data_IF_045715531201
#
_entry.id   IF_045715531201
#
_cell.length_a   1.000
_cell.length_b   1.000
_cell.length_c   1.000
_cell.angle_alpha   90.00
_cell.angle_beta   90.00
_cell.angle_gamma   90.00
#
_symmetry.space_group_name_H-M   'P 1'
#
loop_
_entity.id
_entity.type
_entity.pdbx_description
1 polymer ?
#
# COMPACT_ATOMS: atom_id res chain seq x y z
N UNK A 1 -12.96 -40.41 -55.58
CA UNK A 1 -13.74 -40.32 -54.47
C UNK A 1 -13.06 -40.36 -53.10
N UNK A 2 -12.68 -41.93 -52.70
CA UNK A 2 -12.10 -41.94 -51.43
C UNK A 2 -11.35 -40.46 -50.76
N UNK A 3 -10.11 -40.20 -51.63
CA UNK A 3 -9.43 -38.79 -51.50
C UNK A 3 -10.56 -37.89 -50.87
N UNK A 4 -11.24 -37.67 -51.32
CA UNK A 4 -11.76 -36.34 -51.30
C UNK A 4 -13.07 -36.27 -50.05
N UNK A 5 -13.65 -37.60 -49.89
CA UNK A 5 -13.96 -37.78 -48.69
C UNK A 5 -13.15 -37.76 -47.49
N UNK A 6 -12.05 -38.64 -47.60
CA UNK A 6 -11.21 -38.40 -46.56
C UNK A 6 -10.51 -36.60 -46.65
N UNK A 7 -10.55 -36.00 -46.95
CA UNK A 7 -10.42 -34.53 -46.92
C UNK A 7 -10.84 -33.75 -46.33
N UNK A 8 -13.06 -34.03 -46.65
CA UNK A 8 -13.67 -33.37 -46.02
C UNK A 8 -13.79 -33.81 -44.66
N UNK A 9 -13.48 -34.67 -44.21
CA UNK A 9 -13.80 -35.66 -42.98
C UNK A 9 -13.14 -34.81 -42.26
N UNK A 10 -11.80 -34.70 -42.57
CA UNK A 10 -10.43 -34.26 -42.31
C UNK A 10 -11.00 -32.58 -41.81
N UNK A 11 -10.76 -31.95 -42.59
CA UNK A 11 -12.38 -30.64 -42.41
C UNK A 11 -12.63 -30.45 -41.54
N UNK A 12 -13.69 -31.25 -41.36
CA UNK A 12 -14.67 -31.41 -40.30
C UNK A 12 -14.65 -32.00 -38.65
N UNK A 13 -13.27 -32.47 -38.88
CA UNK A 13 -12.45 -32.74 -37.39
C UNK A 13 -12.12 -31.64 -37.12
N UNK A 14 -11.00 -30.96 -37.43
CA UNK A 14 -10.41 -29.47 -37.75
C UNK A 14 -11.58 -28.47 -37.28
N UNK A 15 -12.24 -28.17 -37.77
CA UNK A 15 -13.72 -27.35 -37.66
C UNK A 15 -14.34 -27.51 -36.17
N UNK A 16 -14.33 -28.94 -35.79
CA UNK A 16 -14.86 -29.42 -34.78
C UNK A 16 -14.17 -28.89 -33.47
N UNK A 17 -12.81 -29.57 -33.74
CA UNK A 17 -11.72 -29.20 -32.92
C UNK A 17 -11.67 -27.14 -32.81
N UNK A 18 -12.03 -26.67 -33.58
CA UNK A 18 -11.58 -25.27 -33.79
C UNK A 18 -12.76 -24.98 -32.76
N UNK A 19 -13.88 -25.29 -32.83
CA UNK A 19 -14.92 -24.17 -32.24
C UNK A 19 -15.19 -25.25 -30.44
N UNK A 20 -14.61 -26.11 -30.17
CA UNK A 20 -14.21 -26.85 -28.99
C UNK A 20 -13.28 -26.04 -28.10
N UNK A 21 -12.07 -26.12 -28.78
CA UNK A 21 -10.98 -24.87 -28.37
C UNK A 21 -11.25 -23.21 -28.15
N UNK A 22 -12.46 -22.54 -29.02
CA UNK A 22 -12.70 -21.88 -29.19
C UNK A 22 -13.31 -21.29 -27.91
N UNK A 23 -14.50 -22.31 -27.75
CA UNK A 23 -15.48 -22.12 -26.32
C UNK A 23 -14.52 -22.69 -25.26
N UNK A 24 -13.44 -23.10 -25.28
CA UNK A 24 -13.12 -23.50 -24.20
C UNK A 24 -11.95 -22.19 -23.29
N UNK A 25 -11.34 -21.68 -24.48
CA UNK A 25 -11.05 -20.12 -24.29
C UNK A 25 -11.79 -18.88 -23.86
N UNK A 26 -13.06 -19.13 -24.37
CA UNK A 26 -14.17 -18.23 -23.95
C UNK A 26 -14.31 -18.40 -22.50
N UNK A 27 -14.91 -19.68 -22.32
CA UNK A 27 -15.10 -20.13 -20.68
C UNK A 27 -13.79 -19.93 -20.06
N UNK A 28 -12.52 -19.95 -20.16
CA UNK A 28 -11.26 -19.26 -19.83
C UNK A 28 -11.54 -18.25 -18.63
N UNK A 29 -11.60 -17.27 -20.36
CA UNK A 29 -11.23 -15.98 -20.52
C UNK A 29 -12.77 -15.26 -19.10
N UNK A 30 -13.84 -15.88 -19.40
CA UNK A 30 -15.08 -15.87 -18.18
C UNK A 30 -14.55 -15.73 -17.29
N UNK A 31 -13.99 -16.77 -16.63
CA UNK A 31 -13.39 -17.42 -15.38
C UNK A 31 -12.33 -16.67 -14.83
N UNK A 32 -11.41 -16.13 -15.77
CA UNK A 32 -10.40 -15.28 -15.41
C UNK A 32 -10.44 -14.09 -15.23
N UNK A 33 -12.00 -13.14 -15.72
CA UNK A 33 -12.69 -12.12 -15.55
C UNK A 33 -13.17 -11.99 -14.37
N UNK A 34 -13.98 -13.22 -13.90
CA UNK A 34 -14.74 -13.32 -12.69
C UNK A 34 -13.99 -13.33 -11.52
N UNK A 35 -12.61 -14.24 -11.35
CA UNK A 35 -11.30 -14.21 -10.40
C UNK A 35 -10.80 -12.79 -10.18
N UNK A 36 -10.80 -12.25 -11.85
CA UNK A 36 -10.24 -10.27 -11.66
C UNK A 36 -10.67 -9.82 -10.72
N UNK A 37 -12.55 -9.71 -11.38
CA UNK A 37 -13.21 -8.55 -10.70
C UNK A 37 -13.21 -8.80 -8.97
N UNK A 38 -13.23 -10.22 -8.26
CA UNK A 38 -12.98 -10.65 -6.99
C UNK A 38 -12.30 -10.11 -6.34
N UNK A 39 -10.72 -10.09 -6.92
CA UNK A 39 -9.60 -9.78 -6.36
C UNK A 39 -9.71 -7.90 -6.17
N UNK A 40 -10.06 -7.43 -7.28
CA UNK A 40 -9.75 -6.01 -7.66
C UNK A 40 -11.18 -5.42 -6.30
N UNK A 41 -12.14 -6.32 -6.00
CA UNK A 41 -13.00 -5.42 -5.07
C UNK A 41 -12.29 -5.92 -3.89
N UNK A 42 -11.60 -6.69 -3.17
CA UNK A 42 -11.18 -7.25 -2.18
C UNK A 42 -9.79 -6.26 -2.36
N UNK A 43 -9.07 -5.65 -3.20
CA UNK A 43 -7.90 -4.97 -2.92
C UNK A 43 -8.83 -3.63 -2.36
N UNK A 44 -10.22 -3.35 -2.91
CA UNK A 44 -10.57 -2.17 -2.51
C UNK A 44 -11.02 -1.50 -1.67
N UNK A 45 -11.70 -2.79 -0.76
CA UNK A 45 -11.83 -3.18 0.46
C UNK A 45 -10.53 -3.08 1.49
N UNK A 46 -9.93 -3.37 0.80
CA UNK A 46 -8.30 -3.26 1.94
C UNK A 46 -7.80 -1.86 1.92
N UNK A 47 -7.74 -1.17 0.78
CA UNK A 47 -7.44 0.47 0.60
C UNK A 47 -8.18 1.02 1.47
N UNK A 48 -9.69 0.73 1.51
CA UNK A 48 -10.57 1.40 2.65
C UNK A 48 -10.20 0.75 4.41
N UNK A 49 -10.07 -0.34 4.47
CA UNK A 49 -9.27 -0.59 5.90
C UNK A 49 -8.37 0.44 6.66
N UNK A 50 -7.34 0.49 5.16
CA UNK A 50 -5.83 0.84 5.43
C UNK A 50 -6.25 2.73 5.87
N UNK A 51 -7.24 2.94 4.88
CA UNK A 51 -7.54 4.68 5.16
C UNK A 51 -8.03 4.54 6.71
N UNK A 52 -9.10 3.89 7.38
CA UNK A 52 -9.55 3.54 8.41
C UNK A 52 -8.69 3.61 9.68
N UNK A 53 -7.95 2.87 9.42
CA UNK A 53 -6.51 2.48 10.30
C UNK A 53 -5.20 3.98 10.24
N UNK A 54 -5.08 4.32 9.45
CA UNK A 54 -4.07 5.82 9.57
C UNK A 54 -4.90 6.55 9.97
N UNK A 55 -6.42 7.15 9.55
CA UNK A 55 -6.75 8.11 10.42
C UNK A 55 -7.17 7.31 11.96
N UNK A 56 -7.57 6.67 12.55
CA UNK A 56 -7.23 5.63 13.95
C UNK A 56 -6.05 6.13 14.20
N UNK A 57 -4.93 6.31 13.82
CA UNK A 57 -3.67 6.23 13.74
C UNK A 57 -3.25 7.65 14.43
N UNK A 58 -3.34 8.22 13.29
CA UNK A 58 -3.24 9.43 13.60
C UNK A 58 -3.98 10.33 14.81
N UNK A 59 -5.53 10.23 14.65
CA UNK A 59 -6.24 10.08 15.93
C UNK A 59 -5.30 9.97 17.25
N UNK A 60 -5.12 8.94 17.21
CA UNK A 60 -4.13 8.43 18.67
C UNK A 60 -2.82 8.93 18.79
N UNK A 61 -2.34 9.52 17.98
CA UNK A 61 -1.04 10.31 18.20
C UNK A 61 -1.29 11.40 18.30
N UNK A 62 -2.75 12.73 17.96
CA UNK A 62 -3.23 13.68 18.71
C UNK A 62 -3.21 13.40 20.02
N UNK A 63 -4.18 12.20 20.25
CA UNK A 63 -4.60 12.15 21.88
C UNK A 63 -3.15 11.90 22.73
N UNK A 64 -1.89 11.16 22.24
CA UNK A 64 -0.86 11.21 22.98
C UNK A 64 -0.22 12.52 22.94
N UNK A 65 -0.13 12.84 21.96
CA UNK A 65 0.58 14.48 22.00
C UNK A 65 -0.33 15.34 23.33
N UNK A 66 -1.40 15.38 22.90
CA UNK A 66 -2.59 16.23 24.03
C UNK A 66 -2.25 15.77 25.77
N UNK A 67 -2.21 14.23 25.64
CA UNK A 67 -1.92 13.95 26.99
C UNK A 67 -0.17 14.34 27.64
N UNK A 68 0.80 13.96 26.79
CA UNK A 68 1.99 14.32 27.22
C UNK A 68 1.67 15.79 27.36
N UNK A 69 1.25 16.82 26.49
CA UNK A 69 1.09 18.26 26.68
C UNK A 69 0.61 18.57 28.28
N UNK A 70 -0.73 18.27 28.56
CA UNK A 70 -0.74 18.10 29.76
C UNK A 70 -0.32 17.63 31.00
N UNK A 71 0.23 16.47 31.25
CA UNK A 71 1.28 15.61 32.02
C UNK A 71 2.54 16.67 32.36
N UNK A 72 2.72 17.23 31.25
CA UNK A 72 4.14 18.35 31.15
C UNK A 72 3.83 19.33 31.67
N UNK A 73 2.42 19.89 31.85
CA UNK A 73 2.04 21.50 32.45
C UNK A 73 1.25 20.44 34.21
N UNK A 74 0.77 19.83 34.23
CA UNK A 74 0.37 18.88 35.55
C UNK A 74 1.96 18.93 36.21
N UNK A 75 2.77 18.38 35.76
CA UNK A 75 3.92 17.94 36.36
C UNK A 75 4.89 19.42 37.16
N UNK A 76 4.40 20.26 35.79
CA UNK A 76 5.37 21.72 35.99
C UNK A 76 4.62 22.67 37.36
N UNK A 77 3.16 22.57 38.00
CA UNK A 77 2.37 22.94 38.77
C UNK A 77 2.89 22.15 39.93
N UNK A 78 2.68 20.87 40.02
CA UNK A 78 3.11 20.66 41.22
C UNK A 78 4.08 20.73 41.79
N UNK A 79 4.93 20.46 41.09
CA UNK A 79 6.64 21.26 41.30
C UNK A 79 6.53 22.44 41.84
N UNK A 80 5.54 23.13 41.00
CA UNK A 80 6.10 24.78 41.69
C UNK A 80 5.19 24.90 43.24
N UNK A 81 3.66 24.09 43.31
CA UNK A 81 2.94 23.76 44.73
C UNK A 81 4.18 23.67 45.86
N UNK A 82 4.97 22.02 44.92
CA UNK A 82 5.92 21.63 46.33
C UNK A 82 6.94 22.31 46.51
N UNK A 83 7.69 23.42 45.92
CA UNK A 83 9.00 23.68 45.88
C UNK A 83 8.47 24.84 47.13
N UNK A 84 9.55 25.05 47.74
CA UNK A 84 9.50 25.97 49.11
C UNK A 84 9.06 27.68 48.68
N UNK A 85 8.02 27.84 49.36
CA UNK A 85 7.49 29.08 49.27
C UNK A 85 8.70 30.34 49.80
N UNK A 86 9.12 30.91 48.64
CA UNK A 86 10.14 31.73 48.42
C UNK A 86 9.22 33.03 48.58
N UNK A 87 8.73 33.48 49.88
CA UNK A 87 8.10 34.79 50.59
C UNK A 87 8.47 34.84 51.97
N UNK A 88 9.21 35.76 52.72
CA UNK A 88 10.27 36.73 52.23
C UNK A 88 11.49 36.39 53.20
N UNK A 89 12.39 36.90 52.79
CA UNK A 89 13.47 37.17 53.84
C UNK A 89 14.48 38.52 52.43
N UNK A 90 14.49 39.56 53.16
CA UNK A 90 15.24 40.90 53.09
C UNK A 90 15.32 41.26 51.84
N UNK A 91 14.83 42.55 51.13
CA UNK A 91 15.50 43.31 50.06
C UNK A 91 16.35 44.50 50.39
N UNK A 92 17.84 43.10 50.71
CA UNK A 92 19.02 44.05 50.62
C UNK A 92 20.38 42.89 49.76
N UNK A 93 20.47 42.39 48.78
CA UNK A 93 21.21 42.08 48.15
C UNK A 93 21.28 42.05 46.50
N UNK A 94 22.06 43.23 45.78
CA UNK A 94 22.23 43.40 44.57
C UNK A 94 22.85 42.61 43.96
N UNK A 95 22.68 42.82 42.44
CA UNK A 95 23.44 42.55 41.76
C UNK A 95 24.00 41.25 41.17
N UNK A 96 23.83 40.66 39.69
CA UNK A 96 24.50 40.49 38.98
C UNK A 96 23.86 39.28 38.08
N UNK A 97 23.97 39.63 36.11
CA UNK A 97 24.15 40.51 35.19
C UNK A 97 23.62 39.62 34.24
N UNK A 98 22.85 40.40 33.22
CA UNK A 98 21.95 40.28 31.84
C UNK A 98 23.26 39.15 30.58
N UNK A 99 23.98 38.33 30.75
CA UNK A 99 24.96 38.52 29.72
C UNK A 99 24.12 37.29 28.60
N UNK A 100 23.59 38.40 27.33
CA UNK A 100 23.35 38.20 26.38
C UNK A 100 24.86 37.44 25.46
N UNK A 101 24.89 36.69 25.19
CA UNK A 101 25.95 36.38 24.04
C UNK A 101 24.98 35.48 22.92
N UNK A 102 24.65 36.05 21.92
CA UNK A 102 24.42 35.51 20.80
C UNK A 102 25.56 34.99 20.04
N UNK A 103 25.89 34.00 19.35
CA UNK A 103 26.65 33.82 18.04
C UNK A 103 26.27 32.38 17.11
N UNK A 104 25.38 32.58 16.10
CA UNK A 104 25.74 31.77 14.90
C UNK A 104 26.67 31.08 14.65
N UNK A 105 26.76 30.09 14.15
CA UNK A 105 26.39 29.28 12.72
C UNK A 105 27.65 28.34 12.57
N UNK A 106 26.96 27.45 11.10
CA UNK A 106 26.02 26.78 10.56
C UNK A 106 26.72 25.19 10.33
N UNK A 107 25.98 24.32 9.88
CA UNK A 107 26.47 23.30 8.85
C UNK A 107 26.98 21.83 9.37
N UNK A 108 26.15 20.82 9.90
CA UNK A 108 26.47 19.69 9.57
C UNK A 108 24.95 18.30 9.67
N UNK A 109 24.74 18.60 8.70
CA UNK A 109 23.29 17.05 8.53
C UNK A 109 23.75 15.97 8.77
N UNK A 110 23.61 14.80 9.04
CA UNK A 110 23.41 13.35 9.20
C UNK A 110 23.40 12.57 10.32
N UNK A 111 22.22 12.74 11.49
CA UNK A 111 22.11 11.22 11.89
C UNK A 111 20.57 11.68 12.57
N UNK A 112 20.05 10.91 11.78
CA UNK A 112 18.54 10.66 12.15
C UNK A 112 18.74 9.29 13.34
N UNK A 113 19.54 9.42 14.33
CA UNK A 113 19.65 8.03 15.06
C UNK A 113 18.90 8.86 16.40
N UNK A 114 17.83 8.00 16.62
CA UNK A 114 16.95 7.97 17.54
C UNK A 114 17.79 8.02 19.12
N UNK A 115 17.92 9.46 19.36
CA UNK A 115 17.61 10.20 20.79
C UNK A 115 16.28 9.79 21.66
N UNK A 116 15.42 8.60 21.91
CA UNK A 116 15.12 8.18 22.69
C UNK A 116 15.45 8.69 23.75
N UNK A 117 15.28 10.07 24.27
CA UNK A 117 15.68 10.50 25.74
C UNK A 117 14.55 9.85 26.14
N UNK A 118 14.93 8.50 27.36
CA UNK A 118 14.05 8.02 27.92
C UNK A 118 13.63 9.13 28.79
N UNK A 119 12.54 9.78 28.54
CA UNK A 119 12.30 10.33 29.99
C UNK A 119 12.39 9.79 31.09
N UNK A 120 13.45 9.60 32.00
CA UNK A 120 13.93 9.27 32.90
C UNK A 120 12.37 8.97 33.95
N UNK A 121 12.23 8.08 34.28
CA UNK A 121 10.83 8.14 35.58
C UNK A 121 11.85 8.71 36.86
N UNK A 122 12.07 10.61 36.72
CA UNK A 122 11.99 11.13 37.57
C UNK A 122 10.72 11.31 38.79
N UNK A 123 10.85 9.51 39.49
CA UNK A 123 10.06 9.77 40.90
C UNK A 123 10.82 11.39 41.58
N UNK A 124 9.33 11.88 41.30
CA UNK A 124 9.60 13.36 42.19
C UNK A 124 9.66 12.41 43.67
N UNK A 125 11.02 12.39 44.34
CA UNK A 125 11.09 11.62 45.26
C UNK A 125 10.52 12.35 46.39
N UNK A 126 9.32 11.07 46.75
CA UNK A 126 8.55 12.11 48.11
C UNK A 126 7.56 12.33 48.06
N UNK A 127 6.99 12.69 47.09
CA UNK A 127 5.13 13.52 46.57
C UNK A 127 4.89 12.47 45.15
N UNK A 128 4.11 11.64 45.81
CA UNK A 128 2.99 10.79 44.79
C UNK A 128 2.04 11.38 44.46
N UNK A 129 1.83 12.49 43.18
CA UNK A 129 0.34 12.90 42.51
C UNK A 129 -0.03 11.68 41.89
N UNK A 130 -1.23 11.37 42.26
CA UNK A 130 -2.15 10.35 41.69
C UNK A 130 -2.24 10.74 39.98
N UNK A 131 -2.54 11.94 39.91
CA UNK A 131 -3.43 12.70 38.86
C UNK A 131 -2.17 12.21 37.89
N UNK A 132 -1.18 12.78 38.40
CA UNK A 132 0.05 12.22 37.32
C UNK A 132 0.39 11.24 36.69
N UNK A 133 0.07 10.01 38.16
CA UNK A 133 0.21 8.63 37.36
C UNK A 133 -0.62 8.43 36.48
N UNK A 134 -2.19 8.65 36.85
CA UNK A 134 -2.43 8.58 35.61
C UNK A 134 -2.94 9.04 34.15
N UNK A 135 -2.53 10.43 34.33
CA UNK A 135 -1.92 11.04 32.59
C UNK A 135 -0.69 10.28 32.17
N UNK A 136 0.16 9.88 33.07
CA UNK A 136 0.92 8.97 32.48
C UNK A 136 0.78 7.39 31.75
N UNK A 137 -0.03 7.21 32.37
CA UNK A 137 -1.01 5.34 32.36
C UNK A 137 -1.43 5.71 31.13
N UNK A 138 -2.57 7.13 30.49
CA UNK A 138 -3.51 7.13 29.79
C UNK A 138 -2.11 7.57 28.78
N UNK A 139 -1.27 8.53 28.63
CA UNK A 139 0.01 8.34 27.78
C UNK A 139 0.70 6.90 27.01
N UNK A 140 0.49 6.11 27.78
CA UNK A 140 1.39 4.96 27.94
C UNK A 140 0.16 3.87 27.47
N UNK A 141 -0.76 4.19 27.52
CA UNK A 141 -2.12 3.36 26.76
C UNK A 141 -1.80 3.70 25.40
N UNK A 142 -2.25 4.88 25.03
CA UNK A 142 -2.05 5.58 23.61
C UNK A 142 -1.39 5.17 22.74
N UNK A 143 0.03 4.90 23.66
CA UNK A 143 1.26 4.77 22.86
C UNK A 143 1.33 3.14 22.53
N UNK A 144 0.85 2.45 23.32
CA UNK A 144 0.62 0.55 22.68
C UNK A 144 -0.54 0.83 21.70
N UNK A 145 -1.69 1.39 21.85
CA UNK A 145 -2.33 1.42 20.79
C UNK A 145 -2.26 1.96 19.48
N UNK A 146 -1.45 3.05 19.54
CA UNK A 146 -0.39 3.67 18.36
C UNK A 146 -0.18 2.29 17.70
N UNK A 147 1.21 2.06 18.44
CA UNK A 147 2.55 1.15 18.11
C UNK A 147 1.21 -0.29 17.57
N UNK A 148 0.23 -0.73 17.65
CA UNK A 148 -0.49 -1.84 17.32
C UNK A 148 -1.49 -1.60 16.14
N UNK A 149 -1.78 -0.47 15.56
CA UNK A 149 -2.36 0.12 14.68
C UNK A 149 -1.10 0.06 13.81
N UNK A 150 -0.28 0.20 14.09
CA UNK A 150 1.44 0.27 13.16
C UNK A 150 1.25 -0.91 12.58
N UNK A 151 1.10 -1.63 13.20
CA UNK A 151 1.42 -3.17 13.19
C UNK A 151 0.50 -3.80 12.20
N UNK A 152 -1.00 -3.69 12.56
CA UNK A 152 -1.92 -3.97 11.29
C UNK A 152 -1.90 -3.23 10.19
N UNK A 153 -1.26 -1.57 10.33
CA UNK A 153 -1.39 -1.22 8.53
C UNK A 153 0.09 -1.78 8.10
N UNK A 154 0.82 -2.20 8.66
CA UNK A 154 1.94 -3.08 7.86
C UNK A 154 1.22 -4.48 7.30
N UNK A 155 0.40 -5.09 8.01
CA UNK A 155 0.13 -6.44 7.60
C UNK A 155 -1.30 -5.88 6.76
N UNK A 156 -2.22 -5.09 6.63
CA UNK A 156 -2.87 -4.36 5.81
C UNK A 156 -1.87 -4.12 4.34
N UNK A 157 -0.82 -3.64 4.09
CA UNK A 157 -0.24 -3.36 3.46
C UNK A 157 0.10 -4.50 2.61
N UNK A 158 0.66 -5.16 3.52
CA UNK A 158 1.75 -6.82 2.99
C UNK A 158 0.60 -7.21 2.23
N UNK A 159 -0.78 -7.62 2.90
CA UNK A 159 -1.51 -8.61 2.08
C UNK A 159 -2.44 -7.38 0.80
N UNK A 160 -2.54 -6.04 0.48
CA UNK A 160 -2.87 -5.26 -0.18
C UNK A 160 -1.70 -5.68 -1.37
N UNK A 161 -0.56 -5.36 -1.24
CA UNK A 161 0.57 -5.80 -2.44
C UNK A 161 0.24 -7.30 -2.66
N UNK A 162 -0.04 -7.94 -1.81
CA UNK A 162 0.26 -9.68 -2.19
C UNK A 162 -1.13 -9.79 -3.51
N UNK A 163 -2.32 -8.79 -2.81
CA UNK A 163 -3.63 -9.10 -3.80
C UNK A 163 -3.52 -8.09 -5.08
N UNK A 164 -2.16 -7.33 -5.19
CA UNK A 164 -2.07 -6.61 -6.26
C UNK A 164 -1.15 -7.35 -7.23
N UNK A 165 -0.39 -7.96 -6.56
CA UNK A 165 0.15 -8.84 -7.28
C UNK A 165 -0.37 -10.65 -7.98
N UNK A 166 -1.03 -10.68 -7.13
CA UNK A 166 -2.67 -11.70 -7.89
C UNK A 166 -3.22 -11.00 -8.81
N UNK A 167 -3.87 -9.86 -8.51
CA UNK A 167 -4.34 -9.07 -10.04
C UNK A 167 -3.47 -9.53 -11.06
N UNK A 168 -2.18 -8.68 -11.11
CA UNK A 168 -1.40 -8.64 -12.01
C UNK A 168 -1.07 -9.82 -12.57
N UNK A 169 -0.89 -10.92 -12.02
CA UNK A 169 -0.58 -12.64 -12.64
C UNK A 169 -2.07 -12.24 -13.37
N UNK A 170 -3.12 -12.76 -13.07
CA UNK A 170 -4.47 -13.13 -13.40
C UNK A 170 -4.97 -11.86 -15.08
N UNK A 171 -4.27 -10.31 -14.88
CA UNK A 171 -3.97 -9.80 -15.97
C UNK A 171 -3.00 -10.38 -17.72
N UNK A 172 -1.89 -10.76 -16.69
CA UNK A 172 -1.18 -11.28 -17.74
C UNK A 172 -1.60 -12.24 -18.06
N UNK A 173 -1.87 -13.56 -17.47
CA UNK A 173 -2.40 -14.99 -18.18
C UNK A 173 -3.82 -14.60 -19.24
N UNK A 174 -4.97 -13.68 -18.86
CA UNK A 174 -5.49 -13.36 -19.44
C UNK A 174 -4.70 -12.61 -21.04
N UNK A 175 -4.11 -11.57 -20.76
CA UNK A 175 -2.91 -11.35 -22.29
C UNK A 175 -2.66 -11.99 -23.13
N UNK A 176 -1.88 -12.88 -22.18
CA UNK A 176 -1.37 -14.17 -23.23
C UNK A 176 -2.98 -14.91 -23.74
N UNK A 177 -3.47 -15.51 -23.16
CA UNK A 177 -4.77 -16.33 -23.88
C UNK A 177 -5.59 -15.48 -24.74
N UNK A 178 -5.89 -14.22 -24.70
CA UNK A 178 -6.14 -12.89 -26.00
C UNK A 178 -5.18 -13.11 -27.60
N UNK A 179 -3.72 -13.47 -26.81
CA UNK A 179 -2.86 -12.77 -27.99
C UNK A 179 -3.11 -14.42 -28.65
N UNK A 180 -2.94 -15.47 -28.22
CA UNK A 180 -2.95 -16.54 -28.51
C UNK A 180 -4.57 -16.95 -29.43
N UNK A 181 -5.51 -16.16 -28.82
CA UNK A 181 -6.59 -16.53 -29.34
C UNK A 181 -6.82 -15.53 -30.60
N UNK A 182 -6.28 -14.43 -30.58
CA UNK A 182 -6.09 -13.18 -32.01
C UNK A 182 -5.50 -14.04 -32.90
N UNK A 183 -4.11 -14.37 -32.64
CA UNK A 183 -2.77 -14.83 -33.67
C UNK A 183 -3.30 -16.01 -34.28
N UNK A 184 -4.41 -16.88 -33.24
CA UNK A 184 -5.21 -18.20 -34.14
C UNK A 184 -6.16 -17.39 -35.28
N UNK A 185 -6.68 -16.72 -34.80
CA UNK A 185 -8.03 -16.11 -35.66
C UNK A 185 -7.49 -15.79 -37.06
N UNK A 186 -6.09 -14.87 -36.60
CA UNK A 186 -5.53 -14.27 -37.64
C UNK A 186 -5.06 -15.35 -38.94
N UNK A 187 -4.28 -16.32 -38.24
CA UNK A 187 -3.65 -17.56 -38.76
C UNK A 187 -4.98 -18.91 -39.57
N UNK A 188 -6.47 -18.68 -39.19
CA UNK A 188 -7.30 -19.14 -39.83
C UNK A 188 -8.47 -18.73 -40.87
N UNK A 189 -8.18 -16.87 -40.93
CA UNK A 189 -8.45 -16.14 -41.78
C UNK A 189 -7.70 -15.64 -42.72
N UNK A 190 -6.63 -15.71 -42.61
CA UNK A 190 -5.22 -15.46 -43.57
C UNK A 190 -5.59 -16.68 -44.89
N UNK A 191 -6.32 -17.56 -44.94
CA UNK A 191 -6.36 -18.12 -45.99
C UNK A 191 -7.57 -18.22 -47.38
N UNK A 192 -8.23 -16.90 -47.01
CA UNK A 192 -9.05 -16.75 -48.22
C UNK A 192 -8.79 -15.40 -49.31
N UNK A 193 -7.23 -14.94 -49.21
CA UNK A 193 -6.80 -14.55 -50.22
C UNK A 193 -6.80 -15.25 -51.60
N UNK A 194 -7.52 -14.96 -52.65
CA UNK A 194 -7.49 -15.87 -54.12
C UNK A 194 -5.99 -15.13 -54.37
N UNK A 195 -5.30 -16.48 -54.67
CA UNK A 195 -4.03 -16.19 -55.45
C UNK A 195 -4.26 -15.41 -56.60
N UNK A 196 -3.41 -14.53 -56.89
CA UNK A 196 -3.67 -13.69 -58.62
C UNK A 196 -3.03 -15.00 -59.28
N UNK A 197 -4.52 -15.35 -59.95
CA UNK A 197 -4.48 -15.79 -61.47
C UNK A 197 -3.59 -15.71 -62.14
N UNK A 198 -1.96 -16.12 -62.24
CA UNK A 198 -1.12 -16.35 -62.77
C UNK A 198 -2.00 -16.65 -64.26
N UNK A 199 -2.12 -15.71 -65.42
CA UNK A 199 -2.67 -15.71 -66.54
C UNK A 199 -1.62 -16.68 -67.35
N UNK A 200 -1.86 -17.60 -67.70
CA UNK A 200 -1.47 -18.62 -68.90
C UNK A 200 -1.63 -17.55 -70.25
N UNK A 201 -0.39 -16.63 -70.77
CA UNK A 201 -0.22 -16.23 -72.25
C UNK A 201 -0.09 -17.41 -72.71
N UNK A 202 -0.86 -18.35 -73.61
CA UNK A 202 -0.35 -19.03 -74.30
C UNK A 202 0.15 -18.29 -75.37
N UNK A 203 1.30 -18.82 -76.23
CA UNK A 203 1.65 -18.32 -77.50
C UNK A 203 0.92 -18.07 -78.59
N UNK A 204 1.37 -17.19 -79.06
CA UNK A 204 0.39 -16.99 -80.66
C UNK A 204 1.37 -15.43 -81.70
N UNK A 205 1.66 -16.46 -82.63
CA UNK A 205 2.80 -15.32 -83.40
C UNK A 205 2.28 -14.43 -84.09
N UNK A 206 2.83 -13.79 -84.64
CA UNK A 206 2.55 -13.00 -86.35
C UNK A 206 4.20 -12.41 -86.67
N UNK A 207 4.23 -12.94 -88.25
CA UNK A 207 4.87 -12.93 -89.37
C UNK A 207 5.83 -12.00 -89.63
#
# INVERSE_FOLDING_TARGET
AQVAEDRQRGRQRREALLREVTEAVRRDAERQQAERRTLEARVEEQVRAIHGLEASGQHMLEQRSRQQAREKRLRHVLLRASGPSVVASDPRVTSRSWDRSSMSSPFQQDSLMSRSAAVGSTHLAGLDFPELQDMHTLTQQCGMRSREIDRELRLAYDEKDRLQAEVERCRHAAGITQALHRARVETLGGGDQPGPAGEACSEGGDH
#
